data_IF_662421556579
#
_entry.id   IF_662421556579
#
_cell.length_a   1.000
_cell.length_b   1.000
_cell.length_c   1.000
_cell.angle_alpha   90.00
_cell.angle_beta   90.00
_cell.angle_gamma   90.00
#
_symmetry.space_group_name_H-M   'P 1'
#
loop_
_entity.id
_entity.type
_entity.pdbx_description
1 polymer ?
#
# COMPACT_ATOMS: atom_id res chain seq x y z
N UNK A 1 -1.06 -22.21 7.74
CA UNK A 1 -0.13 -20.62 8.54
C UNK A 1 -0.16 -19.72 7.95
N UNK A 2 -0.92 -18.50 8.30
CA UNK A 2 -0.77 -17.35 8.43
C UNK A 2 0.04 -16.52 7.89
N UNK A 3 0.77 -16.15 7.11
CA UNK A 3 2.21 -15.01 6.71
C UNK A 3 1.70 -13.60 7.14
N UNK A 4 3.05 -13.19 7.89
CA UNK A 4 2.41 -11.78 8.52
C UNK A 4 2.86 -10.98 7.41
N UNK A 5 1.81 -9.89 7.58
CA UNK A 5 1.59 -8.73 6.23
C UNK A 5 2.58 -7.78 6.37
N UNK A 6 3.27 -7.63 5.53
CA UNK A 6 4.11 -6.44 5.47
C UNK A 6 3.32 -5.40 5.52
N UNK A 7 3.80 -3.81 5.80
CA UNK A 7 3.51 -2.42 5.84
C UNK A 7 4.34 -1.91 5.17
N UNK A 8 3.95 -0.87 4.47
CA UNK A 8 4.52 0.00 3.99
C UNK A 8 4.61 1.82 4.28
N UNK A 9 5.01 1.71 5.16
CA UNK A 9 4.99 3.32 5.89
C UNK A 9 5.81 4.34 4.69
N UNK A 10 5.15 5.19 4.85
CA UNK A 10 5.22 6.71 3.72
C UNK A 10 5.23 7.74 4.22
N UNK A 11 6.06 8.13 4.57
CA UNK A 11 6.82 9.73 5.41
C UNK A 11 6.22 10.56 4.44
N UNK A 12 4.93 11.18 5.19
CA UNK A 12 4.50 12.99 4.03
C UNK A 12 5.26 13.97 4.90
N UNK A 13 6.62 14.65 3.73
CA UNK A 13 7.66 15.59 3.79
C UNK A 13 7.27 16.54 3.93
N UNK A 14 5.84 16.88 3.24
CA UNK A 14 5.47 18.32 3.33
C UNK A 14 4.23 18.85 4.35
N UNK A 15 3.51 17.61 5.04
CA UNK A 15 2.40 18.01 6.01
C UNK A 15 3.05 16.87 7.07
N UNK A 16 3.92 16.86 7.19
CA UNK A 16 4.20 15.67 8.58
C UNK A 16 3.37 14.48 9.20
N UNK A 17 3.42 13.37 9.95
CA UNK A 17 3.02 12.51 9.64
C UNK A 17 3.25 11.22 8.92
N UNK A 18 2.91 10.13 8.74
CA UNK A 18 3.06 9.35 7.81
C UNK A 18 1.59 8.22 7.62
N UNK A 19 1.47 7.69 5.81
CA UNK A 19 0.45 6.91 5.44
C UNK A 19 1.50 5.50 5.32
N UNK A 20 0.57 4.59 6.35
CA UNK A 20 0.81 3.03 6.45
C UNK A 20 0.05 2.15 5.16
N UNK A 21 0.53 1.60 4.70
CA UNK A 21 -0.63 0.36 3.29
C UNK A 21 -0.23 -1.07 3.20
N UNK A 22 -0.83 -1.80 3.33
CA UNK A 22 -0.54 -3.15 2.33
C UNK A 22 -0.31 -2.52 1.16
N UNK A 23 0.35 -2.60 0.13
CA UNK A 23 0.53 -2.73 -1.39
C UNK A 23 -0.96 -3.57 -2.38
N UNK A 24 -0.99 -4.42 -2.03
CA UNK A 24 -1.80 -5.66 -2.54
C UNK A 24 -3.43 -5.11 -1.92
N UNK A 25 -4.01 -4.69 -0.93
CA UNK A 25 -5.09 -4.20 -0.44
C UNK A 25 -5.48 -2.50 -0.44
N UNK A 26 -6.37 -2.08 -0.74
CA UNK A 26 -6.72 -0.38 -1.11
C UNK A 26 -6.89 -0.17 0.47
N UNK A 27 -6.26 -0.19 1.16
CA UNK A 27 -6.52 0.07 2.18
C UNK A 27 -5.66 1.10 3.35
N UNK A 28 -5.65 1.93 3.21
CA UNK A 28 -4.65 3.49 4.22
C UNK A 28 -5.26 3.58 5.79
N UNK A 29 -4.19 3.78 6.46
CA UNK A 29 -3.98 4.67 8.02
C UNK A 29 -3.30 5.66 7.66
N UNK A 30 -3.93 6.69 8.50
CA UNK A 30 -2.97 8.01 8.41
C UNK A 30 -2.65 8.22 10.01
N UNK A 31 -1.57 8.94 10.38
CA UNK A 31 -0.97 9.15 11.38
C UNK A 31 -0.11 10.68 11.48
N UNK A 32 -0.14 10.81 12.74
CA UNK A 32 1.28 11.74 12.91
C UNK A 32 2.70 10.96 13.70
N UNK A 33 2.64 9.83 13.91
CA UNK A 33 3.48 8.71 14.14
C UNK A 33 3.30 7.66 13.04
N UNK A 34 4.23 6.78 13.06
CA UNK A 34 4.46 5.29 12.51
C UNK A 34 3.18 4.01 12.81
N UNK A 35 3.52 4.21 14.14
CA UNK A 35 2.49 3.90 15.20
C UNK A 35 0.62 3.97 15.17
N UNK A 36 0.65 5.45 15.10
CA UNK A 36 -0.79 5.64 14.83
C UNK A 36 -1.29 5.38 13.66
N UNK A 37 -0.65 5.68 12.73
CA UNK A 37 -0.75 4.87 11.30
C UNK A 37 -1.24 3.67 10.97
N UNK A 38 -0.30 2.79 11.51
CA UNK A 38 -0.32 1.15 11.62
C UNK A 38 -1.71 0.77 12.42
N UNK A 39 -1.95 1.94 13.12
CA UNK A 39 -3.35 1.81 14.25
C UNK A 39 -4.71 2.00 13.03
N UNK A 40 -4.60 3.09 12.47
CA UNK A 40 -5.40 3.53 11.71
C UNK A 40 -5.60 2.26 10.40
N UNK A 41 -4.57 1.62 10.06
CA UNK A 41 -4.44 1.30 9.19
C UNK A 41 -5.60 -0.67 9.60
N UNK A 42 -5.01 -0.51 10.61
CA UNK A 42 -6.17 -1.93 11.14
C UNK A 42 -6.85 -1.54 11.07
N UNK A 43 -8.05 -0.91 11.37
CA UNK A 43 -8.97 -0.22 11.24
C UNK A 43 -10.12 -0.17 9.62
N UNK A 44 -8.93 0.24 8.93
CA UNK A 44 -9.18 0.13 7.68
C UNK A 44 -9.37 -1.40 6.95
N UNK A 45 -8.52 -2.07 6.97
CA UNK A 45 -8.33 -3.52 7.17
C UNK A 45 -9.60 -4.22 7.51
N UNK A 46 -9.88 -4.10 8.75
CA UNK A 46 -11.66 -4.65 9.26
C UNK A 46 -12.58 -4.38 8.74
N UNK A 47 -12.49 -2.64 7.92
CA UNK A 47 -13.51 -2.18 7.23
C UNK A 47 -13.67 -3.40 5.48
N UNK A 48 -12.57 -3.17 4.91
CA UNK A 48 -11.98 -3.65 4.14
C UNK A 48 -12.99 -5.16 4.02
N UNK A 49 -12.20 -6.30 4.82
CA UNK A 49 -13.01 -7.45 5.46
C UNK A 49 -13.91 -7.71 5.14
N UNK A 50 -14.75 -6.38 6.32
CA UNK A 50 -16.12 -6.40 6.32
C UNK A 50 -17.24 -6.40 5.12
N UNK A 51 -16.57 -5.57 4.32
CA UNK A 51 -17.12 -5.22 2.90
C UNK A 51 -16.72 -6.56 1.57
N UNK A 52 -15.80 -6.81 1.60
CA UNK A 52 -15.02 -7.90 0.42
C UNK A 52 -14.99 -9.04 1.15
N UNK A 53 -14.89 -9.58 2.41
CA UNK A 53 -14.89 -10.85 2.90
C UNK A 53 -13.28 -10.98 3.07
N UNK A 54 -13.09 -12.32 3.81
CA UNK A 54 -11.48 -12.47 4.40
C UNK A 54 -11.07 -13.24 3.45
N UNK A 55 -12.06 -14.18 2.65
CA UNK A 55 -11.27 -14.78 1.16
C UNK A 55 -10.62 -13.80 0.13
N UNK A 56 -11.55 -12.55 0.00
CA UNK A 56 -11.16 -11.77 -0.80
C UNK A 56 -9.74 -11.03 -0.49
N UNK A 57 -9.60 -10.68 1.36
CA UNK A 57 -8.53 -10.16 1.31
C UNK A 57 -7.04 -10.79 1.09
N UNK A 58 -7.48 -12.51 2.00
CA UNK A 58 -6.18 -13.69 1.78
C UNK A 58 -5.85 -13.61 0.52
N UNK A 59 -6.80 -13.64 -1.10
CA UNK A 59 -6.51 -13.73 -2.41
C UNK A 59 -5.32 -12.97 -2.80
N UNK A 60 -5.29 -11.42 -2.13
CA UNK A 60 -4.51 -10.74 -2.76
C UNK A 60 -2.76 -10.44 -1.64
N UNK A 61 -2.71 -10.58 -0.59
CA UNK A 61 -2.18 -10.64 -0.51
C UNK A 61 -1.03 -11.81 0.02
N UNK A 62 -1.22 -12.90 -1.20
CA UNK A 62 -0.61 -14.05 -1.42
C UNK A 62 0.23 -13.48 -2.51
N UNK A 63 -0.24 -13.13 -3.20
CA UNK A 63 0.69 -13.08 -4.49
C UNK A 63 1.73 -11.92 -4.64
N UNK A 64 2.49 -12.17 -4.76
CA UNK A 64 3.66 -11.88 -5.15
C UNK A 64 4.07 -11.16 -6.40
N UNK A 65 3.96 -9.84 -6.23
CA UNK A 65 4.55 -8.71 -7.40
C UNK A 65 4.78 -8.87 -8.64
N UNK A 66 4.62 -9.23 -9.86
CA UNK A 66 4.95 -9.57 -11.00
C UNK A 66 5.59 -8.40 -11.38
N UNK A 67 7.09 -8.15 -11.02
CA UNK A 67 7.52 -6.84 -12.09
C UNK A 67 8.88 -7.84 -13.25
N UNK A 68 8.27 -6.56 -14.40
CA UNK A 68 9.18 -6.87 -14.91
C UNK A 68 9.90 -5.14 -15.52
N UNK A 69 11.58 -5.27 -15.66
CA UNK A 69 12.02 -4.20 -16.01
C UNK A 69 12.00 -3.93 -17.37
N UNK A 70 11.15 -2.57 -17.20
CA UNK A 70 11.61 -1.62 -18.72
C UNK A 70 12.27 -1.07 -18.82
N UNK A 71 13.05 -1.04 -20.35
CA UNK A 71 14.31 0.34 -20.37
C UNK A 71 13.46 1.56 -20.93
N UNK A 72 13.03 1.82 -19.88
CA UNK A 72 12.61 3.32 -19.77
C UNK A 72 13.34 4.47 -19.28
N UNK A 73 13.66 5.34 -19.78
CA UNK A 73 14.42 6.43 -18.31
C UNK A 73 12.82 7.38 -18.13
N UNK A 74 12.70 8.34 -17.16
CA UNK A 74 12.32 9.45 -17.05
C UNK A 74 12.48 10.55 -18.39
N UNK A 75 13.74 11.16 -19.24
CA UNK A 75 13.96 11.09 -19.84
C UNK A 75 12.69 11.20 -20.90
N UNK A 76 13.10 10.02 -21.41
CA UNK A 76 12.26 9.19 -22.58
C UNK A 76 10.60 9.76 -22.21
N UNK A 77 9.99 10.02 -21.25
CA UNK A 77 9.10 10.21 -21.18
C UNK A 77 8.66 11.40 -21.27
N UNK A 78 9.14 12.61 -20.90
CA UNK A 78 8.85 13.94 -21.28
C UNK A 78 9.29 14.62 -22.06
N UNK A 79 9.60 13.33 -23.55
CA UNK A 79 9.91 14.62 -24.51
C UNK A 79 8.20 14.37 -25.50
N UNK A 80 7.69 15.88 -25.66
CA UNK A 80 6.69 15.53 -26.62
C UNK A 80 7.51 15.36 -28.21
N UNK A 81 6.34 13.79 -28.24
CA UNK A 81 6.05 13.52 -29.67
C UNK A 81 5.98 14.85 -30.92
N UNK A 82 7.71 15.55 -31.60
CA UNK A 82 6.89 16.11 -32.50
C UNK A 82 6.23 15.60 -34.01
#
# INVERSE_FOLDING_TARGET
MDKPLMVELIPDPELGGFTARIPDIPAYGEGETEDEAIVDLKEALRAYIEAFGIDDALARVHVPPTVRPLEWTLQDLTSPHG
#
